data_IF_107040234737
#
_entry.id   IF_107040234737
#
_cell.length_a   1.000
_cell.length_b   1.000
_cell.length_c   1.000
_cell.angle_alpha   90.00
_cell.angle_beta   90.00
_cell.angle_gamma   90.00
#
_symmetry.space_group_name_H-M   'P 1'
#
loop_
_entity.id
_entity.type
_entity.pdbx_description
1 polymer ?
#
# COMPACT_ATOMS: atom_id res chain seq x y z
N UNK A 1 -19.80 -45.74 -18.61
CA UNK A 1 -18.54 -46.31 -19.33
C UNK A 1 -17.94 -44.68 -19.46
N UNK A 2 -17.52 -43.56 -19.12
CA UNK A 2 -17.23 -42.53 -19.31
C UNK A 2 -15.75 -42.08 -19.84
N UNK A 3 -15.73 -41.84 -20.88
CA UNK A 3 -14.48 -41.82 -21.27
C UNK A 3 -13.95 -39.51 -21.21
N UNK A 4 -12.98 -39.72 -20.41
CA UNK A 4 -12.74 -38.33 -19.94
C UNK A 4 -11.42 -37.69 -21.13
N UNK A 5 -11.52 -37.10 -21.82
CA UNK A 5 -10.57 -36.60 -22.67
C UNK A 5 -9.61 -35.54 -22.06
N UNK A 6 -8.71 -35.50 -21.93
CA UNK A 6 -7.62 -34.22 -21.49
C UNK A 6 -7.09 -33.70 -22.74
N UNK A 7 -7.03 -32.23 -23.15
CA UNK A 7 -6.57 -31.58 -23.80
C UNK A 7 -5.39 -30.91 -23.30
N UNK A 8 -4.02 -31.13 -24.08
CA UNK A 8 -2.77 -30.42 -23.59
C UNK A 8 -2.66 -29.34 -24.47
N UNK A 9 -2.57 -28.08 -23.94
CA UNK A 9 -2.24 -26.75 -24.61
C UNK A 9 -1.04 -26.63 -24.76
N UNK A 10 -0.31 -26.78 -25.43
CA UNK A 10 1.39 -26.32 -25.36
C UNK A 10 1.69 -24.58 -25.49
N UNK A 11 1.94 -23.95 -24.71
CA UNK A 11 2.28 -22.48 -24.79
C UNK A 11 3.89 -22.19 -25.28
N UNK A 12 3.38 -21.34 -26.47
CA UNK A 12 5.18 -21.04 -27.06
C UNK A 12 5.80 -19.75 -26.69
N UNK A 13 6.96 -19.55 -26.28
CA UNK A 13 7.67 -19.00 -25.77
C UNK A 13 8.28 -18.10 -26.80
N UNK A 14 8.28 -16.83 -26.73
CA UNK A 14 9.15 -15.70 -27.88
C UNK A 14 9.89 -15.00 -27.41
N UNK A 15 11.03 -15.89 -27.04
CA UNK A 15 11.97 -14.60 -26.55
C UNK A 15 12.57 -13.21 -27.92
N UNK A 16 12.57 -12.07 -27.44
CA UNK A 16 12.85 -11.00 -28.18
C UNK A 16 14.03 -10.52 -27.51
N UNK A 17 15.19 -10.84 -27.87
CA UNK A 17 16.76 -10.07 -27.82
C UNK A 17 16.21 -9.22 -28.39
N UNK A 18 16.50 -7.23 -27.82
CA UNK A 18 16.81 -6.24 -28.55
C UNK A 18 18.32 -5.73 -27.96
N UNK A 19 19.41 -6.07 -28.84
CA UNK A 19 20.43 -5.11 -28.70
C UNK A 19 20.43 -3.90 -29.17
N UNK A 20 20.40 -2.55 -28.66
CA UNK A 20 21.10 -0.71 -29.48
C UNK A 20 22.19 -0.85 -28.37
N UNK A 21 23.10 -0.89 -29.23
CA UNK A 21 24.79 0.40 -28.44
C UNK A 21 24.11 1.41 -29.21
N UNK A 22 24.73 2.52 -28.30
CA UNK A 22 25.78 3.27 -28.58
C UNK A 22 25.76 4.47 -27.60
N UNK A 23 27.26 4.30 -26.90
CA UNK A 23 28.12 6.02 -26.84
C UNK A 23 27.63 7.12 -26.95
N UNK A 24 27.46 8.07 -25.82
CA UNK A 24 28.68 9.03 -26.34
C UNK A 24 29.23 9.38 -24.79
N UNK A 25 30.44 10.10 -25.09
CA UNK A 25 31.31 10.68 -24.36
C UNK A 25 31.62 11.68 -23.71
N UNK A 26 32.31 11.96 -22.78
CA UNK A 26 32.74 13.69 -22.78
C UNK A 26 31.70 14.52 -22.36
N UNK A 27 32.30 16.22 -21.63
CA UNK A 27 33.60 15.75 -20.28
C UNK A 27 33.24 16.69 -19.42
N UNK A 28 33.65 16.33 -18.20
CA UNK A 28 34.35 16.76 -16.43
C UNK A 28 33.76 18.37 -17.17
N UNK A 29 33.37 19.08 -15.40
CA UNK A 29 33.98 20.50 -14.97
C UNK A 29 34.00 20.27 -13.53
N UNK A 30 35.34 20.62 -12.94
CA UNK A 30 35.83 20.39 -11.14
C UNK A 30 34.63 21.23 -9.99
N UNK A 31 35.50 20.50 -9.17
CA UNK A 31 35.74 21.10 -7.74
C UNK A 31 34.38 21.88 -7.04
N UNK A 32 33.93 20.80 -5.69
CA UNK A 32 34.15 21.85 -4.42
C UNK A 32 34.38 20.65 -2.89
N UNK A 33 35.37 20.43 -3.15
CA UNK A 33 35.44 19.65 -1.27
C UNK A 33 35.30 20.54 -0.43
N UNK A 34 34.43 20.17 0.08
CA UNK A 34 34.13 21.07 1.24
C UNK A 34 33.63 19.60 2.41
N UNK A 35 35.00 19.82 3.06
CA UNK A 35 35.33 18.61 4.44
C UNK A 35 34.52 18.94 5.63
N UNK A 36 33.03 18.52 5.48
CA UNK A 36 32.15 18.36 6.67
C UNK A 36 32.41 16.87 7.01
N UNK A 37 32.91 17.25 8.54
CA UNK A 37 32.85 15.84 8.90
C UNK A 37 31.57 15.33 9.53
N UNK A 38 30.51 15.04 8.80
CA UNK A 38 28.95 14.76 9.19
C UNK A 38 28.93 13.85 9.29
N UNK A 39 28.75 12.99 10.24
CA UNK A 39 28.28 11.78 10.66
C UNK A 39 26.86 11.21 9.95
N UNK A 40 27.30 10.36 8.74
CA UNK A 40 26.45 9.97 8.32
C UNK A 40 25.12 8.95 8.73
N UNK A 41 24.42 9.64 9.62
CA UNK A 41 23.25 9.07 10.64
C UNK A 41 21.94 8.98 9.21
N UNK A 42 22.53 7.46 8.40
CA UNK A 42 21.48 7.33 7.69
C UNK A 42 20.29 6.29 8.60
N UNK A 43 19.48 7.43 9.13
CA UNK A 43 18.50 7.37 9.93
C UNK A 43 17.05 7.67 9.26
N UNK A 44 17.04 7.29 7.94
CA UNK A 44 15.73 7.98 7.18
C UNK A 44 14.64 7.01 6.61
N UNK A 45 14.40 5.81 7.08
CA UNK A 45 12.58 5.38 6.81
C UNK A 45 12.49 5.15 8.78
N UNK A 46 11.43 5.89 8.90
CA UNK A 46 11.16 5.70 10.78
C UNK A 46 10.79 3.86 10.79
N UNK A 47 11.47 3.34 11.39
CA UNK A 47 11.04 2.10 12.13
C UNK A 47 10.75 2.56 12.96
N UNK A 48 9.19 2.33 13.48
CA UNK A 48 8.31 2.63 14.60
C UNK A 48 8.86 1.67 15.75
N UNK A 49 8.49 1.51 16.98
CA UNK A 49 9.17 0.54 17.46
C UNK A 49 8.50 -0.88 16.91
N UNK A 50 9.22 -1.62 17.18
CA UNK A 50 9.11 -3.25 16.92
C UNK A 50 8.20 -3.35 18.24
N UNK A 51 7.34 -4.18 17.77
CA UNK A 51 6.32 -4.62 19.44
C UNK A 51 5.44 -5.87 18.88
N UNK A 52 5.87 -6.99 19.70
CA UNK A 52 5.72 -8.61 19.47
C UNK A 52 3.76 -8.98 20.25
N UNK A 53 3.35 -9.31 18.82
CA UNK A 53 1.55 -9.79 19.52
C UNK A 53 0.97 -9.77 18.59
N UNK A 54 -0.35 -10.63 18.74
CA UNK A 54 -1.21 -10.90 17.88
C UNK A 54 -2.08 -9.33 17.03
N UNK A 55 -2.13 -9.16 15.82
CA UNK A 55 -2.30 -8.41 15.38
C UNK A 55 -3.59 -8.24 14.60
N UNK A 56 -4.96 -7.75 15.16
CA UNK A 56 -6.02 -7.23 14.29
C UNK A 56 -6.20 -6.20 14.01
N UNK A 57 -7.09 -5.79 12.72
CA UNK A 57 -7.68 -4.73 12.11
C UNK A 57 -9.00 -4.27 11.76
N UNK A 58 -9.37 -3.43 11.93
CA UNK A 58 -10.89 -3.22 11.83
C UNK A 58 -11.06 -1.99 10.89
N UNK A 59 -11.42 -2.19 9.93
CA UNK A 59 -11.52 -1.19 9.09
C UNK A 59 -13.47 -0.91 8.60
N UNK A 60 -13.37 0.66 9.08
CA UNK A 60 -15.04 0.63 9.12
C UNK A 60 -15.71 1.73 7.89
N UNK A 61 -15.16 2.87 7.88
CA UNK A 61 -15.81 3.83 6.83
C UNK A 61 -15.02 4.63 6.76
N UNK A 62 -15.05 5.41 5.55
CA UNK A 62 -14.25 6.76 5.27
C UNK A 62 -15.57 7.50 4.74
N UNK A 63 -15.29 8.94 5.51
CA UNK A 63 -16.08 10.60 4.94
C UNK A 63 -15.30 11.13 4.30
N UNK A 64 -15.90 11.74 2.69
CA UNK A 64 -15.57 12.97 2.27
C UNK A 64 -14.34 12.22 0.75
N UNK A 65 -14.26 10.89 0.85
CA UNK A 65 -13.02 10.84 -0.10
C UNK A 65 -13.24 12.00 -1.66
N UNK A 66 -11.82 11.85 -2.12
CA UNK A 66 -12.05 12.41 -3.34
C UNK A 66 -12.54 12.05 -4.45
N UNK A 67 -13.37 12.62 -5.41
CA UNK A 67 -13.51 12.00 -6.33
C UNK A 67 -12.44 11.86 -7.53
N UNK A 68 -12.05 10.80 -8.00
CA UNK A 68 -10.64 10.64 -8.45
C UNK A 68 -11.41 10.30 -10.07
N UNK A 69 -12.59 9.94 -10.35
CA UNK A 69 -13.32 9.52 -11.83
C UNK A 69 -13.93 10.16 -12.87
N UNK A 70 -13.40 11.62 -12.39
CA UNK A 70 -13.59 12.76 -12.96
C UNK A 70 -15.65 13.15 -13.01
N UNK A 71 -16.07 14.05 -13.85
CA UNK A 71 -17.40 15.39 -13.18
C UNK A 71 -18.21 14.17 -13.86
N UNK A 72 -18.82 13.54 -12.79
CA UNK A 72 -20.17 12.39 -12.98
C UNK A 72 -20.25 11.36 -12.56
N UNK A 73 -19.17 10.63 -12.28
CA UNK A 73 -18.74 9.28 -12.08
C UNK A 73 -18.92 9.60 -10.40
N UNK A 74 -18.92 8.55 -9.42
CA UNK A 74 -18.56 8.85 -8.02
C UNK A 74 -17.74 7.52 -7.97
N UNK A 75 -16.17 7.40 -7.18
CA UNK A 75 -15.35 6.56 -7.06
C UNK A 75 -16.24 5.35 -6.28
N UNK A 76 -15.13 4.42 -6.87
CA UNK A 76 -15.33 3.29 -6.14
C UNK A 76 -14.60 2.86 -4.96
N UNK A 77 -14.13 3.12 -3.87
CA UNK A 77 -13.13 2.92 -2.86
C UNK A 77 -12.84 1.71 -2.16
N UNK A 78 -11.82 1.26 -2.01
CA UNK A 78 -11.30 -0.05 -1.21
C UNK A 78 -9.98 0.53 -0.32
N UNK A 79 -9.84 0.08 0.54
CA UNK A 79 -8.88 0.44 1.28
C UNK A 79 -7.55 -1.04 1.11
N UNK A 80 -6.16 -0.81 1.06
CA UNK A 80 -5.24 -1.67 1.03
C UNK A 80 -4.48 -1.53 2.54
N UNK A 81 -4.07 -2.75 3.23
CA UNK A 81 -3.35 -2.69 4.21
C UNK A 81 -2.12 -3.48 3.99
N UNK A 82 -0.92 -2.70 4.48
CA UNK A 82 0.21 -3.22 4.10
C UNK A 82 1.12 -3.41 5.50
N UNK A 83 1.01 -4.79 6.54
CA UNK A 83 1.52 -4.85 7.94
C UNK A 83 3.23 -5.30 7.19
N UNK A 84 3.85 -4.74 8.25
CA UNK A 84 5.11 -5.59 8.00
C UNK A 84 5.40 -5.76 9.04
N UNK A 85 6.38 -6.88 9.49
CA UNK A 85 7.43 -7.26 10.71
C UNK A 85 8.81 -6.63 10.79
N UNK A 86 9.45 -7.04 11.54
CA UNK A 86 10.85 -6.98 11.92
C UNK A 86 11.59 -6.99 11.15
N UNK A 87 10.99 -8.46 10.09
CA UNK A 87 12.39 -8.74 9.13
C UNK A 87 11.72 -8.08 7.42
N UNK A 88 10.81 -6.96 7.74
CA UNK A 88 10.57 -6.39 6.37
C UNK A 88 9.63 -7.73 5.63
N UNK A 89 9.27 -8.68 6.48
CA UNK A 89 8.10 -9.36 5.21
C UNK A 89 6.47 -8.50 5.52
N UNK A 90 6.12 -8.35 4.12
CA UNK A 90 4.88 -7.85 3.84
C UNK A 90 3.79 -8.85 3.75
N UNK A 91 2.55 -8.14 4.63
CA UNK A 91 1.54 -9.00 4.65
C UNK A 91 0.79 -8.04 3.94
N UNK A 92 -0.40 -8.58 3.12
CA UNK A 92 -1.48 -7.66 2.76
C UNK A 92 -2.67 -7.69 3.09
N UNK A 93 -3.39 -6.81 3.38
CA UNK A 93 -5.04 -6.77 3.69
C UNK A 93 -5.55 -5.78 2.19
N UNK A 94 -7.08 -6.26 1.51
CA UNK A 94 -7.40 -5.68 0.77
C UNK A 94 -8.83 -5.86 1.64
N UNK A 95 -9.96 -4.39 1.40
CA UNK A 95 -11.01 -4.93 1.37
C UNK A 95 -11.85 -4.76 0.19
N UNK A 96 -13.19 -5.39 0.33
CA UNK A 96 -14.22 -5.21 -1.20
C UNK A 96 -14.42 -3.70 -1.15
N UNK A 97 -13.92 -3.58 -2.36
CA UNK A 97 -14.44 -1.74 -3.12
C UNK A 97 -16.27 -1.44 -2.66
N UNK A 98 -16.22 -0.47 -2.19
CA UNK A 98 -17.87 -0.29 -2.49
C UNK A 98 -18.36 1.07 -3.69
N UNK A 99 -19.28 0.45 -4.18
CA UNK A 99 -19.61 1.12 -5.40
C UNK A 99 -20.08 2.45 -5.12
N UNK A 100 -19.61 3.76 -6.02
CA UNK A 100 -20.29 4.83 -6.32
C UNK A 100 -20.61 5.77 -5.51
N UNK A 101 -19.40 6.00 -4.47
CA UNK A 101 -19.50 7.16 -3.02
C UNK A 101 -18.18 7.21 -2.77
N UNK A 102 -18.46 8.92 -2.16
CA UNK A 102 -17.16 9.05 -1.17
C UNK A 102 -17.52 8.84 0.05
N UNK A 103 -18.35 8.41 0.48
CA UNK A 103 -18.29 8.02 2.35
C UNK A 103 -18.40 6.45 1.83
N UNK A 104 -17.80 5.57 2.01
CA UNK A 104 -17.79 4.20 1.54
C UNK A 104 -17.91 3.73 3.38
N UNK A 105 -18.53 2.32 3.67
CA UNK A 105 -18.90 1.46 5.01
C UNK A 105 -18.28 0.18 4.80
N UNK A 106 -16.92 -0.24 5.09
CA UNK A 106 -16.75 -1.27 4.30
C UNK A 106 -16.69 -2.61 5.65
N UNK A 107 -16.76 -1.74 6.98
CA UNK A 107 -16.56 -3.16 8.23
C UNK A 107 -16.19 -4.69 8.37
N UNK A 108 -15.05 -4.26 7.63
CA UNK A 108 -13.62 -5.82 7.04
C UNK A 108 -12.45 -5.90 8.60
N UNK A 109 -12.98 -6.98 8.69
CA UNK A 109 -11.61 -7.36 10.46
C UNK A 109 -10.61 -7.84 9.43
N UNK A 110 -9.42 -7.67 9.06
CA UNK A 110 -7.95 -8.41 9.01
C UNK A 110 -7.29 -8.58 10.09
N UNK A 111 -7.22 -10.34 9.78
CA UNK A 111 -5.93 -10.77 11.11
C UNK A 111 -4.89 -11.00 10.99
N UNK A 112 -3.67 -10.36 10.80
CA UNK A 112 -2.36 -10.47 10.16
C UNK A 112 -1.46 -11.65 11.67
N UNK A 113 -2.70 -12.56 12.47
CA UNK A 113 -2.19 -13.04 13.24
C UNK A 113 -0.51 -12.99 14.41
N UNK A 114 0.16 -13.80 15.16
CA UNK A 114 1.40 -13.42 15.91
C UNK A 114 2.77 -13.14 15.32
N UNK A 115 3.07 -11.63 15.68
CA UNK A 115 4.60 -11.37 15.10
C UNK A 115 5.38 -10.06 15.33
N UNK A 116 6.40 -10.36 15.49
CA UNK A 116 7.05 -8.72 15.88
C UNK A 116 6.86 -7.64 14.71
N UNK A 117 5.77 -7.04 14.74
CA UNK A 117 5.62 -6.03 14.20
C UNK A 117 6.66 -4.75 13.99
N UNK A 118 6.59 -4.20 12.59
CA UNK A 118 7.05 -2.82 12.64
C UNK A 118 6.51 -1.71 12.47
N UNK A 119 5.34 -1.58 11.10
CA UNK A 119 4.76 -0.49 11.03
C UNK A 119 3.51 -1.40 10.44
N UNK A 120 2.41 -0.82 10.02
CA UNK A 120 1.25 -0.58 9.24
C UNK A 120 0.85 0.27 8.64
N UNK A 121 1.20 0.25 7.38
CA UNK A 121 0.55 1.18 6.12
C UNK A 121 -1.07 1.14 5.54
N UNK A 122 -1.42 2.15 5.51
CA UNK A 122 -2.92 2.37 4.97
C UNK A 122 -2.85 2.75 3.63
N UNK A 123 -3.87 2.57 2.90
CA UNK A 123 -4.02 3.54 1.94
C UNK A 123 -5.27 3.28 1.05
N UNK A 124 -5.89 4.21 0.44
CA UNK A 124 -7.53 4.12 0.04
C UNK A 124 -7.01 4.24 -1.29
N UNK A 125 -7.75 3.19 -2.41
CA UNK A 125 -7.96 3.59 -3.74
C UNK A 125 -9.19 3.38 -4.35
N UNK A 126 -9.30 3.88 -5.90
CA UNK A 126 -10.61 4.23 -6.83
C UNK A 126 -10.16 2.49 -7.82
N UNK A 127 -11.28 1.90 -7.47
CA UNK A 127 -11.55 0.68 -8.29
C UNK A 127 -11.90 0.95 -10.21
N UNK A 128 -10.82 1.08 -10.71
CA UNK A 128 -11.22 1.20 -12.25
C UNK A 128 -11.23 -0.19 -12.84
N UNK A 129 -12.42 -0.13 -13.68
CA UNK A 129 -12.64 -1.56 -14.64
C UNK A 129 -11.43 -1.82 -16.23
N UNK A 130 -11.54 -0.85 -16.42
CA UNK A 130 -10.18 -0.40 -17.67
C UNK A 130 -8.81 0.44 -17.68
N UNK A 131 -8.46 0.85 -15.97
CA UNK A 131 -7.42 1.46 -15.66
C UNK A 131 -6.45 0.78 -14.62
N UNK A 132 -5.46 1.57 -14.49
CA UNK A 132 -4.59 1.27 -12.94
C UNK A 132 -5.62 1.83 -11.94
N UNK A 133 -5.93 1.68 -10.68
CA UNK A 133 -6.44 1.80 -9.67
C UNK A 133 -6.04 3.12 -9.47
N UNK A 134 -6.91 4.42 -9.36
CA UNK A 134 -6.70 5.70 -8.61
C UNK A 134 -5.95 6.02 -7.38
N UNK A 135 -5.25 5.96 -6.77
CA UNK A 135 -4.78 6.68 -5.67
C UNK A 135 -5.66 7.71 -4.77
N UNK A 136 -6.27 7.05 -3.97
CA UNK A 136 -7.06 8.38 -3.61
C UNK A 136 -6.64 9.76 -2.57
N UNK A 137 -5.92 8.68 -1.86
CA UNK A 137 -5.35 8.64 -0.29
C UNK A 137 -3.25 9.01 -0.37
N UNK A 138 -2.79 9.39 0.20
CA UNK A 138 -1.51 9.09 1.13
C UNK A 138 -1.34 8.23 1.56
N UNK A 139 0.12 7.51 1.53
CA UNK A 139 -0.11 6.57 2.63
C UNK A 139 -0.34 6.89 4.16
N UNK A 140 -1.13 6.45 4.58
CA UNK A 140 -0.94 6.89 5.86
C UNK A 140 -0.45 5.65 7.29
N UNK A 141 0.81 6.08 7.88
CA UNK A 141 1.66 4.98 8.84
C UNK A 141 1.22 5.55 10.07
N UNK A 142 0.85 3.94 10.71
CA UNK A 142 0.61 3.58 11.96
C UNK A 142 1.86 3.26 12.47
N UNK A 143 2.29 3.60 13.74
CA UNK A 143 3.09 2.99 14.87
C UNK A 143 2.46 2.17 15.78
N UNK A 144 2.50 1.16 16.19
CA UNK A 144 2.06 0.37 16.69
C UNK A 144 2.37 0.39 18.57
N UNK A 145 1.50 -0.04 19.01
CA UNK A 145 1.65 0.47 20.19
C UNK A 145 0.52 -0.66 20.86
N UNK A 146 0.57 -1.62 21.93
CA UNK A 146 -0.08 -2.93 22.64
C UNK A 146 -1.02 -2.33 22.99
N UNK A 147 -2.50 -2.75 22.74
CA UNK A 147 -3.71 -3.13 23.19
C UNK A 147 -5.20 -2.21 22.01
N UNK A 148 -6.17 -1.24 22.53
CA UNK A 148 -7.11 -1.45 21.48
C UNK A 148 -7.10 0.34 21.48
N UNK A 149 -6.56 0.41 20.00
CA UNK A 149 -6.68 1.71 19.45
C UNK A 149 -7.91 1.91 18.60
N UNK A 150 -8.25 3.07 18.69
CA UNK A 150 -9.37 4.03 17.94
C UNK A 150 -8.49 4.90 16.97
N UNK A 151 -9.00 5.10 15.32
CA UNK A 151 -7.65 6.10 14.68
C UNK A 151 -8.87 6.60 13.95
N UNK A 152 -8.05 7.59 13.20
CA UNK A 152 -8.41 7.92 11.91
C UNK A 152 -7.25 8.36 11.03
N UNK A 153 -7.46 8.50 9.71
CA UNK A 153 -6.46 8.56 8.80
C UNK A 153 -7.23 10.35 8.35
N UNK A 154 -6.53 11.14 8.23
CA UNK A 154 -6.88 12.41 7.36
C UNK A 154 -6.56 12.29 5.98
N UNK A 155 -7.05 12.89 4.76
CA UNK A 155 -6.57 12.55 3.48
C UNK A 155 -6.06 13.50 3.40
N UNK A 156 -5.08 13.77 1.82
CA UNK A 156 -4.62 14.98 1.08
C UNK A 156 -5.26 16.17 1.04
N UNK A 157 -5.20 17.16 1.30
CA UNK A 157 -6.45 18.20 0.81
C UNK A 157 -6.93 18.86 1.83
N UNK A 158 -7.08 17.86 2.83
CA UNK A 158 -8.02 17.86 3.96
C UNK A 158 -9.45 17.95 3.74
N UNK A 159 -9.38 16.74 2.80
CA UNK A 159 -10.96 15.99 2.38
C UNK A 159 -11.30 15.05 2.80
N UNK A 160 -12.11 14.67 4.24
CA UNK A 160 -12.31 13.62 3.98
C UNK A 160 -11.13 12.92 5.45
N UNK A 161 -11.64 11.45 5.67
CA UNK A 161 -10.92 10.70 6.83
C UNK A 161 -11.46 9.16 6.66
N UNK A 162 -10.32 8.28 6.96
CA UNK A 162 -10.72 7.03 7.48
C UNK A 162 -11.27 6.51 8.77
N UNK A 163 -11.60 5.84 9.21
CA UNK A 163 -11.94 5.70 10.75
C UNK A 163 -11.29 3.86 10.55
N UNK A 164 -10.53 3.44 11.65
CA UNK A 164 -10.80 2.05 11.42
C UNK A 164 -10.20 2.12 13.34
N UNK A 165 -10.21 0.17 13.36
CA UNK A 165 -9.61 0.11 14.86
C UNK A 165 -8.23 -0.59 14.85
N UNK A 166 -7.22 -0.75 15.71
CA UNK A 166 -6.35 -2.23 15.49
C UNK A 166 -6.38 -2.48 17.24
N UNK A 167 -6.39 -3.60 17.15
CA UNK A 167 -5.98 -4.40 18.47
C UNK A 167 -5.11 -5.43 18.49
N UNK A 168 -3.94 -5.09 19.19
CA UNK A 168 -2.55 -5.76 19.17
C UNK A 168 -2.43 -6.41 20.99
N UNK A 169 -2.27 -7.27 20.50
CA UNK A 169 -2.19 -8.63 22.21
C UNK A 169 -1.03 -8.83 22.16
#
# INVERSE_FOLDING_TARGET
MMIVGISVTTAATLTVEREVSRSHEQESVQKRETQGSGSNSSTNGLQGPIVYGYLIIYIKYAVGLSDTDGPGNLPDPYVVLNAYDRWGNLYIGQTSYVQGTVNPAWYEVFNFGTNYWSEVRIQVFDEDFFYWDDVMTPVGYLSLTPGYHYNYIFLTNGYGYVVFNYYLI
#
